data_IF_877973831692
#
_entry.id   IF_877973831692
#
_cell.length_a   1.000
_cell.length_b   1.000
_cell.length_c   1.000
_cell.angle_alpha   90.00
_cell.angle_beta   90.00
_cell.angle_gamma   90.00
#
_symmetry.space_group_name_H-M   'P 1'
#
loop_
_entity.id
_entity.type
_entity.pdbx_description
1 polymer ?
#
# COMPACT_ATOMS: atom_id res chain seq x y z
N UNK A 1 12.02 -24.29 2.77
CA UNK A 1 10.92 -24.57 2.58
C UNK A 1 9.97 -23.51 3.56
N UNK A 2 9.64 -23.67 5.43
CA UNK A 2 9.09 -23.04 6.26
C UNK A 2 9.06 -21.74 6.34
N UNK A 3 10.58 -20.81 6.26
CA UNK A 3 10.42 -19.52 5.42
C UNK A 3 10.23 -19.14 4.55
N UNK A 4 9.98 -19.47 3.13
CA UNK A 4 9.53 -18.90 2.37
C UNK A 4 7.72 -18.72 2.13
N UNK A 5 7.42 -20.34 2.87
CA UNK A 5 5.81 -20.42 3.08
C UNK A 5 5.42 -18.86 4.01
N UNK A 6 6.16 -18.48 4.96
CA UNK A 6 6.22 -17.80 5.73
C UNK A 6 6.05 -16.60 5.28
N UNK A 7 6.92 -16.11 4.80
CA UNK A 7 6.90 -14.55 4.22
C UNK A 7 5.87 -14.38 2.93
N UNK A 8 6.25 -15.86 2.08
CA UNK A 8 4.73 -15.84 1.73
C UNK A 8 3.15 -15.53 1.97
N UNK A 9 3.34 -15.91 2.72
CA UNK A 9 1.59 -16.01 3.90
C UNK A 9 1.70 -14.07 4.50
N UNK A 10 3.02 -14.09 5.12
CA UNK A 10 3.22 -12.42 5.59
C UNK A 10 2.97 -11.25 4.61
N UNK A 11 3.38 -11.46 3.30
CA UNK A 11 3.02 -10.80 2.07
C UNK A 11 1.71 -10.50 1.40
N UNK A 12 0.98 -11.82 1.63
CA UNK A 12 -0.84 -12.00 1.63
C UNK A 12 -1.19 -11.20 2.29
N UNK A 13 -1.04 -11.34 3.72
CA UNK A 13 -1.74 -10.71 5.03
C UNK A 13 -1.59 -9.20 4.50
N UNK A 14 -0.01 -9.07 4.42
CA UNK A 14 0.01 -7.30 4.58
C UNK A 14 -0.51 -6.48 3.44
N UNK A 15 -0.50 -7.33 2.13
CA UNK A 15 -0.93 -6.29 1.26
C UNK A 15 -3.09 -6.65 1.27
N UNK A 16 -3.48 -7.66 1.99
CA UNK A 16 -5.33 -7.50 2.06
C UNK A 16 -5.06 -6.26 3.40
N UNK A 17 -4.42 -6.47 4.38
CA UNK A 17 -4.05 -4.95 5.52
C UNK A 17 -4.36 -3.75 4.48
N UNK A 18 -3.03 -3.73 3.51
CA UNK A 18 -3.76 -2.53 2.40
C UNK A 18 -4.66 -2.14 2.01
N UNK A 19 -4.76 -3.15 1.11
CA UNK A 19 -6.36 -2.77 0.26
C UNK A 19 -7.45 -2.70 1.07
N UNK A 20 -7.86 -3.52 2.33
CA UNK A 20 -8.81 -2.72 3.09
C UNK A 20 -8.63 -1.73 3.77
N UNK A 21 -7.29 -0.99 4.16
CA UNK A 21 -7.25 0.34 4.85
C UNK A 21 -7.57 1.20 3.92
N UNK A 22 -6.79 1.18 2.25
CA UNK A 22 -7.00 1.85 1.36
C UNK A 22 -8.65 2.11 0.53
N UNK A 23 -9.59 0.99 0.70
CA UNK A 23 -10.46 1.01 0.76
C UNK A 23 -11.08 2.01 1.82
N UNK A 24 -11.17 1.84 3.50
CA UNK A 24 -11.36 2.78 4.19
C UNK A 24 -11.49 3.97 3.79
N UNK A 25 -10.01 4.19 3.91
CA UNK A 25 -9.78 5.74 3.40
C UNK A 25 -10.34 6.34 2.20
N UNK A 26 -10.73 5.58 0.96
CA UNK A 26 -11.52 5.88 -0.46
C UNK A 26 -12.90 6.33 0.10
N UNK A 27 -13.38 5.66 0.97
CA UNK A 27 -15.04 5.53 1.60
C UNK A 27 -15.10 7.00 2.56
N UNK A 28 -14.10 6.87 3.37
CA UNK A 28 -14.43 8.43 4.59
C UNK A 28 -13.50 9.16 4.26
N UNK A 29 -12.60 9.36 3.56
CA UNK A 29 -12.47 10.61 3.35
C UNK A 29 -12.98 11.93 2.29
N UNK A 30 -13.30 12.92 2.92
CA UNK A 30 -14.22 14.03 2.22
C UNK A 30 -13.32 15.34 2.79
N UNK A 31 -13.91 16.51 1.81
CA UNK A 31 -13.75 17.55 1.89
C UNK A 31 -13.63 18.46 3.55
N UNK A 32 -14.41 18.15 3.73
CA UNK A 32 -14.47 17.95 5.34
C UNK A 32 -15.19 17.36 6.38
N UNK A 33 -14.39 16.73 7.73
CA UNK A 33 -14.06 15.56 8.52
C UNK A 33 -14.78 15.75 9.59
N UNK A 34 -15.17 14.81 10.20
CA UNK A 34 -15.63 14.97 11.84
C UNK A 34 -14.32 14.52 12.39
N UNK A 35 -14.53 15.38 13.77
CA UNK A 35 -12.70 14.85 15.01
C UNK A 35 -12.65 13.45 15.00
N UNK A 36 -13.79 12.86 14.90
CA UNK A 36 -14.02 11.31 15.57
C UNK A 36 -13.62 10.94 14.30
N UNK A 37 -13.68 11.38 12.57
CA UNK A 37 -13.17 10.45 10.95
C UNK A 37 -11.84 11.01 11.64
N UNK A 38 -11.13 11.60 11.93
CA UNK A 38 -10.11 12.08 11.83
C UNK A 38 -9.21 11.12 12.69
N UNK A 39 -10.03 10.86 13.97
CA UNK A 39 -9.42 10.12 15.06
C UNK A 39 -9.42 8.32 14.38
N UNK A 40 -10.12 7.97 13.59
CA UNK A 40 -10.04 6.86 12.98
C UNK A 40 -9.82 6.41 11.93
N UNK A 41 -9.67 7.71 11.04
CA UNK A 41 -8.56 7.33 10.20
C UNK A 41 -7.08 7.71 10.28
N UNK A 42 -6.78 8.48 11.41
CA UNK A 42 -5.65 8.05 11.95
C UNK A 42 -5.23 6.60 12.12
N UNK A 43 -6.11 6.45 12.51
CA UNK A 43 -5.57 4.60 13.19
C UNK A 43 -5.97 3.50 11.37
N UNK A 44 -6.46 4.26 11.28
CA UNK A 44 -6.48 3.41 9.67
C UNK A 44 -5.36 3.27 8.88
N UNK A 45 -4.48 4.86 8.62
CA UNK A 45 -3.57 5.36 7.82
C UNK A 45 -2.22 4.75 8.71
N UNK A 46 -2.64 4.13 10.12
CA UNK A 46 -1.06 3.99 10.93
C UNK A 46 -1.16 2.38 10.24
N UNK A 47 -2.53 1.66 10.29
CA UNK A 47 -2.21 0.40 9.61
C UNK A 47 -2.14 -0.13 8.64
N UNK A 48 -2.95 0.78 7.56
CA UNK A 48 -2.39 0.85 6.56
C UNK A 48 -0.82 1.52 5.61
N UNK A 49 -0.18 2.45 6.12
CA UNK A 49 1.36 2.35 6.21
C UNK A 49 2.33 1.31 6.93
N UNK A 50 1.80 0.93 8.30
CA UNK A 50 2.86 -0.91 8.63
C UNK A 50 2.42 -1.78 7.68
N UNK A 51 1.23 -1.84 7.10
CA UNK A 51 0.75 -2.96 6.05
C UNK A 51 1.56 -2.85 4.73
N UNK A 52 1.49 -1.50 4.16
CA UNK A 52 2.86 -1.18 3.03
C UNK A 52 4.18 -1.62 3.17
N UNK A 53 4.88 -1.49 4.66
CA UNK A 53 5.92 -1.57 4.81
C UNK A 53 6.14 -3.46 4.92
N UNK A 54 5.43 -3.72 5.83
CA UNK A 54 5.67 -5.03 5.64
C UNK A 54 5.28 -5.87 4.27
N UNK A 55 4.49 -5.66 3.96
CA UNK A 55 4.17 -6.12 2.47
C UNK A 55 5.60 -5.81 1.39
N UNK A 56 6.24 -4.76 1.44
CA UNK A 56 7.47 -4.33 0.94
C UNK A 56 8.68 -5.23 1.50
N UNK A 57 8.84 -5.04 2.56
CA UNK A 57 9.85 -6.24 3.23
C UNK A 57 9.74 -7.19 3.09
N UNK A 58 8.67 -7.89 3.00
CA UNK A 58 8.39 -9.27 3.00
C UNK A 58 8.48 -9.54 1.44
N UNK A 59 8.49 -8.62 0.78
CA UNK A 59 8.59 -9.22 -0.96
C UNK A 59 10.04 -8.89 -1.20
N UNK A 60 11.17 -8.07 -0.37
CA UNK A 60 12.42 -8.47 -0.90
C UNK A 60 12.73 -9.28 -0.31
N UNK A 61 11.95 -9.69 0.72
CA UNK A 61 12.97 -11.21 1.15
C UNK A 61 12.23 -12.25 0.70
N UNK A 62 11.14 -12.20 -0.41
CA UNK A 62 10.91 -13.31 -1.32
C UNK A 62 11.75 -13.12 -2.55
N UNK A 63 11.90 -11.66 -2.98
CA UNK A 63 13.01 -11.61 -3.88
C UNK A 63 14.61 -11.92 -3.77
N UNK A 64 15.38 -11.52 -2.57
CA UNK A 64 16.70 -11.80 -2.28
C UNK A 64 16.84 -12.86 -1.48
N UNK A 65 16.73 -13.79 -1.01
CA UNK A 65 16.77 -15.19 -0.46
C UNK A 65 15.82 -16.26 -0.43
N UNK A 66 14.71 -16.03 -0.37
CA UNK A 66 13.47 -17.30 -0.03
C UNK A 66 12.60 -17.65 -1.09
N UNK A 67 12.51 -16.58 -2.17
CA UNK A 67 11.67 -17.22 -3.19
C UNK A 67 12.39 -18.20 -4.17
N UNK A 68 11.73 -17.40 -5.68
CA UNK A 68 12.58 -17.89 -6.99
C UNK A 68 13.80 -16.97 -7.15
N UNK A 69 14.72 -17.84 -8.01
CA UNK A 69 16.20 -17.24 -8.31
C UNK A 69 15.85 -15.90 -8.54
N UNK A 70 16.48 -15.02 -8.32
CA UNK A 70 16.39 -13.58 -8.23
C UNK A 70 16.07 -13.38 -9.92
N UNK A 71 16.64 -13.71 -10.70
CA UNK A 71 16.74 -13.37 -12.12
C UNK A 71 15.17 -13.14 -12.43
N UNK A 72 14.34 -14.23 -11.79
CA UNK A 72 12.98 -14.28 -13.11
C UNK A 72 12.61 -12.85 -12.43
N UNK A 73 13.13 -12.12 -10.96
CA UNK A 73 12.20 -11.00 -10.62
C UNK A 73 12.71 -9.94 -11.38
N UNK A 74 14.48 -10.17 -11.36
CA UNK A 74 14.98 -8.55 -11.76
C UNK A 74 14.91 -8.63 -13.23
N UNK A 75 15.20 -9.53 -14.36
CA UNK A 75 14.79 -9.60 -15.58
C UNK A 75 13.29 -9.24 -15.91
N UNK A 76 12.64 -9.27 -15.39
CA UNK A 76 11.47 -9.35 -15.58
C UNK A 76 10.40 -7.63 -15.40
N UNK A 77 10.38 -7.13 -16.29
CA UNK A 77 10.29 -5.43 -16.67
C UNK A 77 8.74 -5.30 -15.89
N UNK A 78 7.98 -6.49 -15.74
CA UNK A 78 6.32 -6.11 -15.43
C UNK A 78 6.70 -6.64 -13.55
N UNK A 79 7.33 -7.12 -13.09
CA UNK A 79 7.53 -7.17 -11.98
C UNK A 79 8.22 -5.91 -11.17
N UNK A 80 9.54 -5.33 -11.85
CA UNK A 80 9.98 -3.97 -11.72
C UNK A 80 8.77 -2.82 -11.63
N UNK A 81 7.80 -2.74 -12.69
CA UNK A 81 6.63 -1.66 -12.63
C UNK A 81 5.99 -1.66 -11.58
N UNK A 82 5.88 -2.75 -11.47
CA UNK A 82 4.82 -3.55 -9.75
C UNK A 82 5.31 -2.70 -8.70
N UNK A 83 6.71 -3.18 -8.88
CA UNK A 83 6.95 -2.49 -7.18
C UNK A 83 7.82 -1.21 -7.30
N UNK A 84 8.12 -0.71 -8.32
CA UNK A 84 8.12 1.09 -8.45
C UNK A 84 6.90 1.55 -7.92
N UNK A 85 5.64 0.92 -8.50
CA UNK A 85 4.47 1.75 -8.26
C UNK A 85 4.05 1.77 -6.84
N UNK A 86 4.08 0.13 -6.51
CA UNK A 86 4.11 -0.24 -5.58
C UNK A 86 4.74 0.80 -3.86
N UNK A 87 5.96 1.32 -4.34
CA UNK A 87 7.30 2.18 -3.96
C UNK A 87 6.62 3.42 -3.59
N UNK A 88 5.71 3.70 -4.74
CA UNK A 88 5.04 5.05 -4.82
C UNK A 88 4.01 5.15 -4.09
N UNK A 89 3.05 4.14 -3.92
CA UNK A 89 1.92 4.07 -2.92
C UNK A 89 2.23 4.11 -1.41
N UNK A 90 3.45 3.61 -0.93
CA UNK A 90 4.35 3.51 0.00
C UNK A 90 4.34 4.99 0.43
N UNK A 91 4.90 5.95 -0.24
CA UNK A 91 5.52 7.27 -0.73
C UNK A 91 4.15 8.34 -0.42
N UNK A 92 3.57 7.80 -1.16
CA UNK A 92 1.85 8.68 -1.10
C UNK A 92 1.02 8.95 0.11
N UNK A 93 1.31 7.29 0.67
CA UNK A 93 0.39 7.11 2.06
C UNK A 93 1.11 8.07 3.37
N UNK A 94 2.26 8.20 2.68
CA UNK A 94 2.90 9.13 4.07
C UNK A 94 1.80 10.72 4.29
N UNK A 95 1.40 11.33 2.99
CA UNK A 95 0.32 12.31 3.16
C UNK A 95 -0.76 12.39 3.97
N UNK A 96 -1.74 11.52 3.94
CA UNK A 96 -2.96 11.51 4.32
C UNK A 96 -2.59 11.06 5.85
N UNK A 97 -1.24 9.63 6.11
CA UNK A 97 -0.78 9.90 7.56
C UNK A 97 -0.57 10.30 8.31
N UNK A 98 0.40 12.04 7.82
CA UNK A 98 0.95 12.83 8.73
C UNK A 98 -0.29 13.96 8.85
N UNK A 99 -1.62 13.84 7.87
CA UNK A 99 -2.43 15.12 8.01
C UNK A 99 -3.22 14.69 8.99
N UNK A 100 -4.11 12.91 8.74
CA UNK A 100 -5.03 12.52 9.63
C UNK A 100 -4.23 12.62 11.43
N UNK A 101 -2.90 12.15 10.95
CA UNK A 101 -2.17 11.88 12.66
C UNK A 101 -2.08 13.07 13.56
N UNK A 102 -1.76 14.47 12.63
CA UNK A 102 -1.83 15.73 13.23
C UNK A 102 -3.39 16.15 13.73
N UNK A 103 -4.07 15.65 12.62
CA UNK A 103 -5.66 16.35 13.27
C UNK A 103 -6.40 15.61 14.01
N UNK A 104 -5.80 14.17 14.28
CA UNK A 104 -6.45 13.83 15.95
C UNK A 104 -6.76 14.51 16.61
N UNK A 105 -5.55 15.07 17.09
CA UNK A 105 -5.31 16.36 18.36
C UNK A 105 -6.10 17.53 18.23
N UNK A 106 -6.87 17.74 16.81
CA UNK A 106 -8.31 18.91 16.63
C UNK A 106 -9.24 19.16 17.61
N UNK A 107 -9.36 20.27 18.36
CA UNK A 107 -10.49 21.00 19.28
C UNK A 107 -11.48 21.12 18.39
N UNK A 108 -11.33 21.39 16.94
CA UNK A 108 -12.43 21.39 15.96
C UNK A 108 -13.66 20.29 15.97
N UNK A 109 -14.61 20.62 15.41
CA UNK A 109 -15.41 19.88 15.31
C UNK A 109 -15.77 19.32 13.98
N UNK A 110 -15.00 19.80 12.99
CA UNK A 110 -14.57 20.10 11.50
C UNK A 110 -13.26 20.17 11.45
N UNK A 111 -12.94 19.16 10.32
CA UNK A 111 -11.29 19.55 9.67
C UNK A 111 -11.01 19.21 8.33
N UNK A 112 -11.37 20.74 7.68
CA UNK A 112 -10.95 20.71 6.31
C UNK A 112 -10.05 20.02 5.75
N UNK A 113 -9.98 19.13 4.79
CA UNK A 113 -9.02 17.94 4.26
C UNK A 113 -8.52 18.73 2.82
N UNK A 114 -7.01 18.76 2.96
CA UNK A 114 -6.58 19.73 1.96
C UNK A 114 -6.59 18.74 0.34
N UNK A 115 -7.07 19.34 -0.51
CA UNK A 115 -7.33 18.66 -1.62
C UNK A 115 -6.19 17.90 -2.52
N UNK A 116 -4.84 17.86 -1.75
CA UNK A 116 -3.98 16.85 -2.41
C UNK A 116 -3.74 15.52 -1.46
N UNK A 117 -4.16 15.88 0.35
CA UNK A 117 -4.83 14.79 0.93
C UNK A 117 -5.31 13.88 0.30
N UNK A 118 -6.79 14.21 -0.22
CA UNK A 118 -7.84 13.67 -0.99
C UNK A 118 -7.23 12.76 -2.26
N UNK A 119 -6.57 13.70 -2.94
CA UNK A 119 -5.91 12.78 -4.34
C UNK A 119 -4.76 12.10 -4.32
N UNK A 120 -3.98 12.06 -2.71
CA UNK A 120 -3.32 10.56 -2.50
C UNK A 120 -4.08 9.94 -2.85
N UNK A 121 -4.79 10.04 -1.58
CA UNK A 121 -5.88 8.92 -1.15
C UNK A 121 -6.58 7.94 -2.64
N UNK A 122 -6.94 9.00 -3.60
CA UNK A 122 -7.55 8.14 -4.58
C UNK A 122 -6.36 7.79 -5.65
N UNK A 123 -5.48 8.40 -5.74
CA UNK A 123 -4.55 7.57 -6.84
C UNK A 123 -4.40 6.62 -6.44
N UNK A 124 -3.64 6.10 -4.49
CA UNK A 124 -3.16 4.94 -3.90
C UNK A 124 -4.05 3.80 -4.42
N UNK A 125 -5.19 4.36 -4.71
CA UNK A 125 -6.77 3.34 -4.85
C UNK A 125 -6.37 2.68 -6.22
N UNK A 126 -6.41 3.51 -7.35
CA UNK A 126 -6.36 3.41 -8.62
C UNK A 126 -4.68 2.80 -8.79
N UNK A 127 -3.57 3.24 -8.03
CA UNK A 127 -2.09 2.71 -8.39
C UNK A 127 -2.36 1.08 -7.64
N UNK A 128 -3.18 0.83 -6.58
CA UNK A 128 -3.29 -0.60 -5.78
C UNK A 128 -3.47 -1.45 -7.17
N UNK A 129 -4.84 -1.16 -7.97
CA UNK A 129 -5.70 -2.12 -9.16
C UNK A 129 -4.60 -2.23 -9.65
N UNK A 130 -4.03 -1.31 -10.13
CA UNK A 130 -2.39 -1.68 -11.22
C UNK A 130 -1.38 -2.91 -10.98
N UNK A 131 -1.39 -2.32 -9.59
CA UNK A 131 -0.07 -3.56 -8.56
C UNK A 131 -0.52 -4.83 -9.01
N UNK A 132 -2.24 -5.40 -8.80
CA UNK A 132 -2.89 -6.34 -8.41
C UNK A 132 -2.81 -7.17 -10.10
N UNK A 133 -3.02 -6.33 -10.86
CA UNK A 133 -3.00 -7.05 -12.01
C UNK A 133 -1.46 -6.80 -12.82
N UNK A 134 -0.24 -6.12 -12.53
CA UNK A 134 0.95 -6.67 -12.81
C UNK A 134 1.64 -7.63 -11.80
N UNK A 135 0.94 -7.85 -10.69
CA UNK A 135 1.22 -9.21 -9.76
C UNK A 135 0.71 -10.64 -10.55
N UNK A 136 -0.38 -10.50 -11.24
CA UNK A 136 -0.83 -11.32 -11.61
C UNK A 136 -0.56 -11.67 -13.12
N UNK A 137 0.02 -10.98 -13.89
CA UNK A 137 0.91 -10.72 -15.05
C UNK A 137 2.45 -11.60 -14.87
N UNK A 138 3.03 -11.29 -13.91
CA UNK A 138 4.36 -11.42 -13.03
C UNK A 138 3.98 -13.14 -12.34
N UNK A 139 2.63 -13.08 -12.32
CA UNK A 139 2.23 -14.33 -11.49
C UNK A 139 2.97 -15.61 -13.10
N UNK A 140 2.24 -15.26 -13.72
CA UNK A 140 2.25 -15.96 -15.31
C UNK A 140 3.54 -16.01 -15.69
N UNK A 141 4.53 -15.37 -15.61
CA UNK A 141 5.68 -14.74 -15.97
C UNK A 141 6.04 -14.38 -17.12
N UNK A 142 4.35 -13.37 -17.86
CA UNK A 142 5.05 -12.04 -18.19
C UNK A 142 5.81 -11.13 -18.36
N UNK A 143 6.51 -10.79 -19.60
CA UNK A 143 7.63 -10.02 -19.19
C UNK A 143 8.98 -10.21 -19.68
N UNK A 144 8.74 -11.99 -19.38
CA UNK A 144 10.50 -12.58 -19.66
C UNK A 144 10.18 -13.13 -20.93
N UNK A 145 11.38 -12.52 -21.25
CA UNK A 145 11.58 -13.14 -23.08
C UNK A 145 12.04 -14.41 -22.98
N UNK A 146 11.63 -15.64 -23.47
CA UNK A 146 12.09 -17.48 -23.62
C UNK A 146 12.37 -17.29 -24.86
#
# INVERSE_FOLDING_TARGET
>A
MLLYVFFRFLHFVAIFGVTAAVIIENLAVKPSISKEDAINLAKISLIDNVSLLLTLMAGYTLWFWVGKPSEFYTENPVFLAKLIIFSIILVFGFFPFNFFKRNKKSTQESVMVPPTTIFCVRLRGALLIVTVMLAFLTARGIGLSY
#
